data_IF_232613493485
#
_entry.id   IF_232613493485
#
_cell.length_a   1.000
_cell.length_b   1.000
_cell.length_c   1.000
_cell.angle_alpha   90.00
_cell.angle_beta   90.00
_cell.angle_gamma   90.00
#
_symmetry.space_group_name_H-M   'P 1'
#
loop_
_entity.id
_entity.type
_entity.pdbx_description
1 polymer ?
#
# COMPACT_ATOMS: atom_id res chain seq x y z
N UNK A 1 15.64 -22.77 65.54
CA UNK A 1 16.61 -22.17 65.18
C UNK A 1 16.14 -22.66 63.50
N UNK A 2 15.35 -22.38 62.88
CA UNK A 2 14.18 -23.13 61.31
C UNK A 2 15.86 -23.36 60.52
N UNK A 3 16.20 -24.94 60.22
CA UNK A 3 17.62 -24.53 58.58
C UNK A 3 16.75 -24.66 57.79
N UNK A 4 16.89 -23.40 57.47
CA UNK A 4 16.47 -22.91 55.71
C UNK A 4 17.37 -23.83 54.49
N UNK A 5 17.17 -25.23 54.05
CA UNK A 5 17.92 -25.34 53.62
C UNK A 5 18.79 -24.83 52.15
N UNK A 6 19.99 -25.39 51.96
CA UNK A 6 20.92 -25.02 51.01
C UNK A 6 20.47 -24.90 49.37
N UNK A 7 19.04 -25.90 49.42
CA UNK A 7 18.70 -26.11 47.79
C UNK A 7 17.59 -25.12 47.45
N UNK A 8 17.41 -24.76 48.48
CA UNK A 8 15.96 -23.97 48.98
C UNK A 8 16.55 -22.21 48.03
N UNK A 9 17.83 -21.99 48.54
CA UNK A 9 18.57 -20.62 48.68
C UNK A 9 19.50 -20.94 46.68
N UNK A 10 19.78 -22.23 46.64
CA UNK A 10 20.38 -22.31 45.31
C UNK A 10 19.24 -22.06 44.38
N UNK A 11 18.52 -22.41 44.15
CA UNK A 11 17.34 -22.89 43.69
C UNK A 11 16.84 -21.31 42.93
N UNK A 12 16.60 -20.25 43.91
CA UNK A 12 16.27 -18.87 44.01
C UNK A 12 17.18 -17.91 43.49
N UNK A 13 18.50 -18.39 43.41
CA UNK A 13 19.49 -17.60 42.88
C UNK A 13 19.63 -17.98 41.59
N UNK A 14 19.18 -19.28 40.92
CA UNK A 14 19.34 -19.59 39.00
C UNK A 14 17.94 -19.18 38.34
N UNK A 15 17.11 -18.86 39.64
CA UNK A 15 16.12 -18.42 38.96
C UNK A 15 16.07 -16.66 38.47
N UNK A 16 16.80 -16.05 39.52
CA UNK A 16 17.23 -14.52 39.25
C UNK A 16 18.41 -14.45 38.24
N UNK A 17 19.27 -15.68 37.50
CA UNK A 17 20.38 -15.23 36.73
C UNK A 17 19.82 -15.67 35.24
N UNK A 18 18.29 -16.07 35.07
CA UNK A 18 18.03 -15.88 33.34
C UNK A 18 16.78 -14.83 33.78
N UNK A 19 16.71 -13.68 34.37
CA UNK A 19 15.91 -12.88 33.64
C UNK A 19 16.78 -11.55 33.20
N UNK A 20 17.45 -11.83 31.88
CA UNK A 20 17.89 -10.86 30.97
C UNK A 20 17.30 -10.26 30.74
N UNK A 21 17.33 -8.93 30.89
CA UNK A 21 16.00 -8.00 30.46
C UNK A 21 16.47 -8.05 29.01
N UNK A 22 15.19 -8.86 28.46
CA UNK A 22 14.81 -8.47 26.69
C UNK A 22 14.16 -6.97 27.00
N UNK A 23 15.33 -6.10 27.18
CA UNK A 23 14.83 -4.70 26.58
C UNK A 23 14.35 -4.94 25.08
N UNK A 24 13.38 -5.11 24.67
CA UNK A 24 12.52 -4.81 23.50
C UNK A 24 12.15 -3.02 22.98
N UNK A 25 13.33 -2.55 23.50
CA UNK A 25 13.13 -1.31 22.83
C UNK A 25 13.91 -1.99 21.20
N UNK A 26 12.40 -0.87 20.79
CA UNK A 26 12.41 -1.15 19.15
C UNK A 26 13.37 -0.07 19.00
N UNK A 27 14.74 -0.68 17.97
CA UNK A 27 15.81 -0.37 18.08
C UNK A 27 15.45 0.47 16.57
N UNK A 28 15.97 1.64 17.17
CA UNK A 28 15.95 3.06 16.04
C UNK A 28 17.25 3.17 15.31
N UNK A 29 16.95 3.62 14.46
CA UNK A 29 18.20 4.23 12.90
C UNK A 29 17.14 5.65 12.95
N UNK A 30 18.59 6.77 12.71
CA UNK A 30 18.35 7.74 12.33
C UNK A 30 18.51 7.89 11.23
N UNK A 31 17.71 8.47 10.11
CA UNK A 31 18.71 8.78 8.63
C UNK A 31 18.66 10.33 8.92
N UNK A 32 18.99 11.02 7.96
CA UNK A 32 19.65 12.46 7.26
C UNK A 32 20.45 13.05 5.96
N UNK A 33 19.89 14.11 5.60
CA UNK A 33 20.38 14.49 4.30
C UNK A 33 22.03 14.86 4.27
N UNK A 34 22.73 15.21 5.93
CA UNK A 34 24.27 14.81 6.25
C UNK A 34 24.94 13.73 6.48
N UNK A 35 24.08 12.61 6.87
CA UNK A 35 24.68 11.82 7.31
C UNK A 35 25.64 10.60 6.59
N UNK A 36 26.23 9.81 7.03
CA UNK A 36 26.87 8.82 6.51
C UNK A 36 26.93 7.54 7.23
N UNK A 37 26.58 6.76 6.20
CA UNK A 37 26.05 5.31 6.34
C UNK A 37 27.18 4.45 6.86
N UNK A 38 28.50 4.76 7.08
CA UNK A 38 29.33 3.94 7.66
C UNK A 38 29.39 4.33 8.94
N UNK A 39 28.91 5.23 9.37
CA UNK A 39 28.37 5.96 11.24
C UNK A 39 27.75 5.03 12.28
N UNK A 40 27.54 5.58 13.38
CA UNK A 40 26.52 4.75 14.30
C UNK A 40 24.92 5.42 14.14
N UNK A 41 24.60 4.75 13.23
CA UNK A 41 23.22 5.04 12.34
C UNK A 41 22.48 4.89 13.85
N UNK A 42 22.14 4.40 14.86
CA UNK A 42 21.27 4.26 15.87
C UNK A 42 21.81 5.35 16.90
N UNK A 43 22.92 6.17 16.80
CA UNK A 43 23.14 7.90 17.38
C UNK A 43 22.35 8.65 16.59
N UNK A 44 21.50 9.42 17.03
CA UNK A 44 20.97 10.59 16.45
C UNK A 44 22.13 11.71 15.52
N UNK A 45 23.43 11.99 16.17
CA UNK A 45 24.28 13.03 15.94
C UNK A 45 24.69 12.22 14.50
N UNK A 46 25.18 10.93 15.00
CA UNK A 46 25.59 10.27 13.37
C UNK A 46 24.51 9.31 12.66
N UNK A 47 23.73 10.24 12.05
CA UNK A 47 22.54 9.50 11.40
C UNK A 47 22.84 8.61 10.01
N UNK A 48 22.82 7.92 9.55
CA UNK A 48 22.58 7.50 8.18
C UNK A 48 22.41 8.50 7.27
N UNK A 49 23.17 7.99 5.85
CA UNK A 49 23.05 9.02 4.55
C UNK A 49 21.75 8.95 3.90
N UNK A 50 21.63 7.52 3.71
CA UNK A 50 20.94 6.83 2.55
C UNK A 50 19.66 6.06 3.20
N UNK A 51 18.58 6.06 2.14
CA UNK A 51 17.60 5.28 2.97
C UNK A 51 17.96 3.79 2.72
N UNK A 52 18.68 3.25 1.91
CA UNK A 52 19.31 1.83 1.69
C UNK A 52 20.60 1.54 2.91
N UNK A 53 21.68 2.59 3.16
CA UNK A 53 22.40 2.61 4.71
C UNK A 53 21.00 2.31 5.62
N UNK A 54 20.41 3.36 6.10
CA UNK A 54 19.52 2.95 7.09
C UNK A 54 18.54 1.10 6.99
N UNK A 55 18.15 1.23 5.82
CA UNK A 55 17.28 -0.15 6.26
C UNK A 55 18.57 -1.41 6.44
N UNK A 56 19.48 -1.17 6.27
CA UNK A 56 20.59 -2.09 5.89
C UNK A 56 20.84 -2.28 7.25
N UNK A 57 21.06 -1.00 8.33
CA UNK A 57 21.69 -0.78 9.65
C UNK A 57 20.47 -0.96 11.09
N UNK A 58 18.68 -0.53 10.22
CA UNK A 58 17.94 -1.05 11.20
C UNK A 58 17.44 -2.49 11.68
N UNK A 59 17.47 -2.69 12.64
CA UNK A 59 17.25 -4.22 12.90
C UNK A 59 15.79 -5.14 12.38
N UNK A 60 15.44 -5.84 12.32
CA UNK A 60 13.76 -6.46 12.36
C UNK A 60 13.60 -5.71 12.94
N UNK A 61 12.32 -5.43 13.05
CA UNK A 61 10.95 -4.75 13.53
C UNK A 61 11.06 -2.89 13.86
N UNK A 62 11.95 -2.86 13.74
CA UNK A 62 12.98 -1.78 13.92
C UNK A 62 12.66 -0.19 13.54
N UNK A 63 12.57 1.16 13.66
CA UNK A 63 12.16 1.91 13.30
C UNK A 63 12.85 3.37 12.93
N UNK A 64 13.27 3.27 11.34
CA UNK A 64 13.99 4.29 10.86
C UNK A 64 13.23 5.69 10.73
N UNK A 65 13.65 6.70 11.23
CA UNK A 65 13.36 8.01 11.60
C UNK A 65 14.42 9.07 10.91
N UNK A 66 13.33 9.36 9.91
CA UNK A 66 13.87 10.63 9.47
C UNK A 66 13.99 12.12 9.25
N UNK A 67 14.94 12.39 9.76
CA UNK A 67 15.67 13.71 10.77
C UNK A 67 15.51 15.11 9.99
N UNK A 68 15.56 15.17 8.66
CA UNK A 68 15.81 16.49 7.87
C UNK A 68 14.76 16.33 6.75
N UNK A 69 14.57 17.32 5.81
CA UNK A 69 14.62 17.35 4.28
C UNK A 69 15.52 16.97 3.41
N UNK A 70 15.35 16.24 2.44
CA UNK A 70 16.17 16.13 1.62
C UNK A 70 16.16 14.97 0.74
N UNK A 71 17.03 14.42 -0.31
CA UNK A 71 16.96 13.33 -1.35
C UNK A 71 17.42 11.95 -0.09
N UNK A 72 16.71 10.91 -0.23
CA UNK A 72 17.04 9.42 0.35
C UNK A 72 18.01 8.63 -0.91
N UNK A 73 17.41 8.69 -1.77
CA UNK A 73 17.77 7.71 -2.80
C UNK A 73 16.54 6.50 -2.39
N UNK A 74 16.92 4.90 -3.06
CA UNK A 74 16.02 3.64 -3.19
C UNK A 74 16.36 3.19 -1.92
N UNK A 75 15.33 2.10 -1.89
CA UNK A 75 15.87 0.75 -1.12
C UNK A 75 15.47 -0.22 -1.54
N UNK A 76 16.19 -1.42 -1.29
CA UNK A 76 15.75 -2.59 -0.68
C UNK A 76 15.44 -2.86 0.69
N UNK A 77 13.93 -3.66 0.84
CA UNK A 77 13.26 -3.90 1.70
C UNK A 77 13.15 -5.57 2.03
N UNK A 78 13.66 -6.03 2.84
CA UNK A 78 13.90 -7.34 3.55
C UNK A 78 13.39 -7.84 4.25
N UNK A 79 13.36 -7.14 5.21
CA UNK A 79 12.66 -7.21 6.61
C UNK A 79 11.51 -6.47 7.42
N UNK A 80 10.78 -6.89 8.07
CA UNK A 80 9.59 -6.13 8.80
C UNK A 80 10.61 -4.73 9.74
N UNK A 81 10.09 -3.71 9.02
CA UNK A 81 10.68 -2.51 9.92
C UNK A 81 9.29 -1.01 9.97
N UNK A 82 10.17 -0.08 10.32
CA UNK A 82 8.85 0.96 9.71
C UNK A 82 9.92 1.80 9.06
N UNK A 83 9.89 3.24 8.26
CA UNK A 83 10.23 4.36 7.89
C UNK A 83 9.17 5.31 7.88
N UNK A 84 9.72 6.17 8.84
CA UNK A 84 8.97 7.31 9.21
C UNK A 84 9.67 8.98 9.08
N UNK A 85 8.88 9.60 8.07
CA UNK A 85 9.28 11.02 7.97
C UNK A 85 7.70 11.59 8.81
N UNK A 86 8.23 11.98 10.13
CA UNK A 86 7.79 13.28 10.64
C UNK A 86 7.06 14.17 9.93
N UNK A 87 5.96 15.03 10.53
CA UNK A 87 4.98 15.87 9.68
C UNK A 87 6.17 17.11 9.28
N UNK A 88 6.39 17.98 7.95
CA UNK A 88 6.89 19.03 7.95
C UNK A 88 8.52 18.51 7.46
N UNK A 89 8.42 17.10 7.03
CA UNK A 89 9.55 16.62 6.84
C UNK A 89 9.46 16.32 5.14
N UNK A 90 9.81 16.86 4.30
CA UNK A 90 10.04 16.09 2.74
C UNK A 90 11.18 15.12 2.81
N UNK A 91 10.83 14.54 2.62
CA UNK A 91 11.42 12.73 2.50
C UNK A 91 11.34 12.61 1.04
N UNK A 92 12.36 13.07 0.20
CA UNK A 92 12.25 13.28 -1.15
C UNK A 92 12.58 12.16 -2.03
N UNK A 93 11.89 11.06 -2.69
CA UNK A 93 12.44 9.91 -3.14
C UNK A 93 11.69 9.61 -4.46
N UNK A 94 13.09 9.82 -5.65
CA UNK A 94 12.63 9.50 -6.95
C UNK A 94 12.85 8.52 -7.75
N UNK A 95 13.07 7.32 -6.92
CA UNK A 95 13.50 5.89 -7.61
C UNK A 95 12.40 5.11 -6.74
N UNK A 96 13.04 3.69 -7.27
CA UNK A 96 12.06 2.97 -7.01
C UNK A 96 11.84 2.29 -5.76
N UNK A 97 11.10 2.01 -4.78
CA UNK A 97 11.38 1.52 -3.20
C UNK A 97 11.23 0.18 -3.55
N UNK A 98 12.06 -0.81 -3.41
CA UNK A 98 11.36 -2.53 -3.30
C UNK A 98 11.16 -2.64 -2.31
N UNK A 99 10.28 -3.74 -1.89
CA UNK A 99 9.22 -4.63 -0.60
C UNK A 99 9.42 -5.64 -1.10
N UNK A 100 10.36 -6.78 -0.21
CA UNK A 100 10.26 -7.97 -1.17
C UNK A 100 10.53 -8.90 0.46
N UNK A 101 9.58 -8.79 1.27
CA UNK A 101 9.68 -9.73 2.76
C UNK A 101 8.83 -10.51 2.48
N UNK A 102 9.33 -11.38 3.25
CA UNK A 102 8.27 -13.04 3.69
C UNK A 102 6.74 -12.68 4.30
N UNK A 103 6.16 -13.78 4.32
CA UNK A 103 4.88 -13.61 4.33
C UNK A 103 3.75 -13.45 5.91
N UNK A 104 4.89 -13.30 6.77
CA UNK A 104 4.63 -12.80 7.87
C UNK A 104 5.40 -11.54 8.61
N UNK A 105 5.94 -11.04 7.40
CA UNK A 105 7.07 -9.73 7.44
C UNK A 105 5.94 -8.72 7.44
N UNK A 106 5.97 -6.74 8.23
CA UNK A 106 4.96 -6.18 7.55
C UNK A 106 6.21 -4.59 7.72
N UNK A 107 6.10 -4.34 6.54
CA UNK A 107 6.66 -3.39 6.25
C UNK A 107 5.74 -1.78 6.69
N UNK A 108 6.03 -0.64 6.86
CA UNK A 108 5.47 0.40 7.50
C UNK A 108 6.11 1.80 6.34
N UNK A 109 5.62 2.32 5.29
CA UNK A 109 5.99 3.55 4.47
C UNK A 109 5.34 4.65 5.10
N UNK A 110 6.21 5.45 5.99
CA UNK A 110 5.14 6.69 6.19
C UNK A 110 5.89 7.92 5.85
N UNK A 111 4.56 9.01 5.46
CA UNK A 111 5.36 10.37 5.60
C UNK A 111 5.94 10.35 3.96
N UNK A 112 6.56 9.66 3.49
CA UNK A 112 7.03 9.79 2.04
C UNK A 112 6.85 10.77 1.17
N UNK A 113 7.87 11.59 -0.01
CA UNK A 113 7.18 12.00 -0.98
C UNK A 113 8.16 11.81 -1.81
N UNK A 114 7.01 11.42 -3.26
CA UNK A 114 8.18 10.44 -4.16
C UNK A 114 7.37 11.18 -5.83
N UNK A 115 8.50 10.97 -6.24
CA UNK A 115 8.34 11.53 -7.49
C UNK A 115 9.16 11.01 -8.76
N UNK A 116 8.69 10.27 -9.73
CA UNK A 116 9.28 9.83 -10.84
C UNK A 116 9.98 10.52 -11.89
N UNK A 117 9.75 11.53 -12.05
CA UNK A 117 9.59 12.47 -13.35
C UNK A 117 11.08 12.39 -13.74
N UNK A 118 12.21 11.89 -13.18
CA UNK A 118 13.26 12.88 -13.46
C UNK A 118 14.21 11.37 -13.65
N UNK A 119 13.54 9.99 -13.31
CA UNK A 119 14.26 9.20 -13.37
C UNK A 119 14.21 8.39 -14.07
N UNK A 120 12.93 8.27 -14.83
CA UNK A 120 11.89 7.70 -15.47
C UNK A 120 12.15 6.07 -14.59
N UNK A 121 11.67 5.68 -13.41
CA UNK A 121 11.44 4.54 -13.03
C UNK A 121 10.09 3.88 -13.26
N UNK A 122 10.00 2.78 -13.71
CA UNK A 122 8.66 2.02 -13.73
C UNK A 122 7.86 2.27 -12.40
N UNK A 123 7.79 1.69 -11.21
CA UNK A 123 7.17 1.86 -10.18
C UNK A 123 8.16 2.96 -9.67
N UNK A 124 7.19 3.25 -8.19
CA UNK A 124 7.49 4.06 -7.28
C UNK A 124 7.74 3.40 -6.02
N UNK A 125 6.79 2.15 -5.82
CA UNK A 125 7.28 0.74 -4.85
C UNK A 125 6.59 -0.16 -5.77
N UNK A 126 7.63 -0.89 -5.84
CA UNK A 126 7.56 -2.50 -6.40
C UNK A 126 7.59 -3.25 -4.97
N UNK A 127 6.00 -4.19 -4.89
CA UNK A 127 6.22 -5.07 -3.69
C UNK A 127 5.85 -6.21 -3.85
N UNK A 128 7.09 -6.74 -3.98
CA UNK A 128 6.92 -7.86 -4.76
C UNK A 128 7.21 -9.33 -3.45
N UNK A 129 7.01 -9.02 -2.63
CA UNK A 129 6.93 -9.48 -1.12
C UNK A 129 5.44 -10.24 -0.75
N UNK A 130 5.43 -11.44 0.04
CA UNK A 130 4.04 -12.27 0.56
C UNK A 130 3.75 -11.37 1.45
N UNK A 131 4.07 -10.81 2.25
CA UNK A 131 4.05 -10.41 3.81
C UNK A 131 2.69 -8.91 3.55
N UNK A 132 2.75 -7.99 4.54
CA UNK A 132 2.03 -6.92 4.45
C UNK A 132 2.67 -5.36 4.46
N UNK A 133 2.74 -4.79 3.47
CA UNK A 133 3.00 -3.46 3.06
C UNK A 133 1.45 -1.85 3.44
N UNK A 134 2.32 -0.92 4.36
CA UNK A 134 1.41 -0.41 4.68
C UNK A 134 2.27 1.10 4.36
N UNK A 135 1.29 1.56 3.64
CA UNK A 135 1.76 2.90 2.87
C UNK A 135 1.18 3.84 3.66
N UNK A 136 1.34 5.11 4.51
CA UNK A 136 0.39 5.71 5.20
C UNK A 136 1.10 7.13 4.86
N UNK A 137 0.05 8.23 4.99
CA UNK A 137 0.68 9.85 4.33
C UNK A 137 1.68 10.22 3.82
N UNK A 138 1.38 9.39 2.80
CA UNK A 138 2.79 9.68 1.80
C UNK A 138 2.08 10.44 0.39
N UNK A 139 2.91 10.84 -0.40
CA UNK A 139 2.40 11.38 -1.91
C UNK A 139 3.11 10.83 -3.05
N UNK A 140 2.56 10.18 -3.53
CA UNK A 140 3.19 9.24 -4.73
C UNK A 140 2.98 9.98 -6.16
N UNK A 141 3.76 10.36 -7.05
CA UNK A 141 3.73 10.73 -8.36
C UNK A 141 4.87 10.73 -9.66
N UNK A 142 4.37 10.50 -10.78
CA UNK A 142 4.88 10.70 -11.89
C UNK A 142 5.92 9.90 -12.25
N UNK A 143 5.46 8.12 -11.85
CA UNK A 143 5.89 6.92 -11.93
C UNK A 143 5.48 6.40 -13.60
N UNK A 144 6.14 6.18 -14.46
CA UNK A 144 5.78 5.95 -15.57
C UNK A 144 4.73 4.54 -15.81
N UNK A 145 5.00 3.63 -14.66
CA UNK A 145 4.21 2.74 -14.62
C UNK A 145 3.38 2.55 -13.33
N UNK A 146 3.18 2.17 -12.22
CA UNK A 146 2.43 1.93 -11.05
C UNK A 146 3.49 3.04 -9.63
N UNK A 147 2.14 4.02 -9.11
CA UNK A 147 2.98 4.36 -8.14
C UNK A 147 3.13 3.19 -6.86
N UNK A 148 1.86 2.59 -6.70
CA UNK A 148 2.79 0.87 -6.10
C UNK A 148 2.04 -0.38 -6.87
N UNK A 149 3.17 -1.27 -7.45
CA UNK A 149 2.97 -2.67 -7.66
C UNK A 149 2.82 -3.46 -7.10
N UNK A 150 1.63 -4.15 -6.39
CA UNK A 150 1.23 -5.16 -5.85
C UNK A 150 1.95 -6.46 -6.27
N UNK A 151 2.51 -6.73 -7.00
CA UNK A 151 2.95 -7.88 -7.46
C UNK A 151 3.13 -9.09 -7.18
N UNK A 152 3.49 -10.05 -5.97
CA UNK A 152 3.20 -11.17 -5.12
C UNK A 152 1.78 -11.48 -4.44
N UNK A 153 1.64 -12.74 -5.17
CA UNK A 153 0.26 -13.43 -4.41
C UNK A 153 0.19 -13.75 -3.08
N UNK A 154 -0.61 -13.60 -2.41
CA UNK A 154 -0.53 -13.53 -1.07
C UNK A 154 -0.11 -12.35 -0.30
N UNK A 155 0.36 -11.34 -0.91
CA UNK A 155 0.40 -10.50 -0.10
C UNK A 155 -1.03 -9.42 0.40
N UNK A 156 -0.74 -8.71 1.29
CA UNK A 156 -1.65 -7.71 1.96
C UNK A 156 -1.11 -5.90 1.73
N UNK A 157 -1.55 -4.98 1.20
CA UNK A 157 -1.73 -4.04 0.78
C UNK A 157 -2.40 -3.01 1.58
N UNK A 158 -1.60 -2.25 2.07
CA UNK A 158 -2.84 -1.12 2.90
C UNK A 158 -2.14 0.18 2.47
N UNK A 159 -3.17 1.27 2.08
CA UNK A 159 -2.73 2.55 1.52
C UNK A 159 -3.84 3.60 2.58
N UNK A 160 -3.41 4.18 3.17
CA UNK A 160 -4.04 5.21 4.34
C UNK A 160 -3.24 6.46 3.92
N UNK A 161 -4.27 7.69 3.82
CA UNK A 161 -4.41 9.39 3.69
C UNK A 161 -2.97 9.37 2.60
N UNK A 162 -3.06 8.89 1.77
CA UNK A 162 -2.21 8.79 0.26
C UNK A 162 -2.67 9.86 -0.70
N UNK A 163 -1.71 10.87 -1.18
CA UNK A 163 -2.13 11.24 -2.66
C UNK A 163 -1.44 10.64 -3.56
N UNK A 164 -1.92 10.23 -4.71
CA UNK A 164 -1.59 9.51 -5.80
C UNK A 164 -1.79 9.59 -7.15
N UNK A 165 -0.62 10.42 -7.85
CA UNK A 165 -0.95 11.27 -9.00
C UNK A 165 0.05 11.31 -10.33
N UNK A 166 -0.66 10.96 -11.01
CA UNK A 166 0.53 11.38 -12.45
C UNK A 166 1.28 10.42 -12.88
N UNK A 167 0.70 9.17 -12.63
CA UNK A 167 1.28 7.79 -12.87
C UNK A 167 0.43 7.03 -13.66
N UNK A 168 0.78 5.84 -14.51
CA UNK A 168 0.14 5.30 -15.54
C UNK A 168 -1.26 4.40 -14.73
N UNK A 169 -0.61 3.94 -13.66
CA UNK A 169 -1.50 3.34 -12.32
C UNK A 169 -0.94 4.02 -11.33
N UNK A 170 -2.40 4.15 -10.38
CA UNK A 170 -2.40 4.49 -9.02
C UNK A 170 -1.67 3.29 -8.19
N UNK A 171 -2.93 2.05 -8.05
CA UNK A 171 -2.37 1.31 -7.48
C UNK A 171 -2.83 -0.04 -8.21
N UNK A 172 -1.36 -0.39 -8.79
CA UNK A 172 -1.65 -1.97 -9.69
C UNK A 172 -1.33 -3.64 -9.35
N UNK A 173 -2.41 -4.02 -8.88
CA UNK A 173 -2.78 -5.63 -8.36
C UNK A 173 -2.14 -6.39 -10.05
N UNK A 174 -1.05 -6.74 -9.90
CA UNK A 174 -0.16 -7.11 -11.06
C UNK A 174 0.27 -8.99 -10.66
N UNK A 175 -0.37 -9.32 -9.86
CA UNK A 175 -0.04 -10.67 -9.19
C UNK A 175 -0.20 -11.90 -10.42
N UNK A 176 -1.21 -12.67 -11.24
CA UNK A 176 -1.34 -13.17 -12.08
C UNK A 176 -1.20 -14.37 -11.73
N UNK A 177 -1.93 -14.71 -10.42
CA UNK A 177 -1.89 -16.17 -9.58
C UNK A 177 -3.46 -16.34 -9.19
N UNK A 178 -3.58 -17.63 -9.02
CA UNK A 178 -4.58 -17.63 -8.25
C UNK A 178 -4.89 -17.74 -6.78
N UNK A 179 -4.11 -17.66 -5.83
CA UNK A 179 -3.48 -16.99 -4.46
C UNK A 179 -3.99 -15.72 -4.15
N UNK A 180 -5.34 -15.24 -3.44
CA UNK A 180 -5.73 -14.21 -3.15
C UNK A 180 -4.47 -12.99 -3.18
N UNK A 181 -5.28 -11.92 -3.23
CA UNK A 181 -3.88 -10.48 -2.29
C UNK A 181 -5.13 -9.90 -2.13
N UNK A 182 -4.83 -8.94 -1.05
CA UNK A 182 -5.98 -8.32 -0.26
C UNK A 182 -5.35 -6.87 -0.09
N UNK A 183 -5.96 -6.11 -0.84
CA UNK A 183 -5.99 -4.81 -0.30
C UNK A 183 -7.04 -3.71 -0.15
N UNK A 184 -6.63 -2.74 0.98
CA UNK A 184 -7.49 -1.84 1.80
C UNK A 184 -6.61 -0.35 1.06
N UNK A 185 -7.62 0.58 0.85
CA UNK A 185 -7.35 1.83 0.30
C UNK A 185 -8.45 2.59 0.91
N UNK A 186 -8.20 3.61 2.07
CA UNK A 186 -8.53 4.42 2.38
C UNK A 186 -7.97 5.83 2.80
N UNK A 187 -9.08 6.91 3.41
CA UNK A 187 -8.49 8.01 3.35
C UNK A 187 -7.81 8.65 1.85
N UNK A 188 -7.83 8.65 0.86
CA UNK A 188 -6.69 8.64 -0.12
C UNK A 188 -7.39 9.05 -1.49
N UNK A 189 -6.52 10.09 -2.35
CA UNK A 189 -6.90 10.71 -3.54
C UNK A 189 -5.99 10.01 -4.91
N UNK A 190 -6.62 9.77 -5.49
CA UNK A 190 -6.03 9.17 -6.74
C UNK A 190 -6.59 10.41 -8.40
N UNK A 191 -5.81 10.96 -8.61
CA UNK A 191 -5.61 12.13 -9.54
C UNK A 191 -5.33 11.98 -11.04
N UNK A 192 -5.56 11.92 -11.96
CA UNK A 192 -4.69 12.31 -13.38
C UNK A 192 -3.46 11.07 -12.99
N UNK A 193 -3.98 10.26 -13.37
CA UNK A 193 -3.34 8.87 -13.68
C UNK A 193 -4.28 8.25 -14.73
N UNK A 194 -3.02 7.21 -15.34
CA UNK A 194 -4.02 6.37 -16.80
C UNK A 194 -5.33 5.67 -15.56
N UNK A 195 -5.26 4.89 -14.87
CA UNK A 195 -5.58 4.21 -14.19
C UNK A 195 -5.86 4.42 -12.70
N UNK A 196 -6.43 4.44 -11.76
CA UNK A 196 -6.94 5.27 -10.38
C UNK A 196 -6.54 4.07 -9.64
N UNK A 197 -7.01 2.60 -9.87
CA UNK A 197 -6.95 1.39 -9.08
C UNK A 197 -7.44 0.45 -10.42
N UNK A 198 -6.38 -0.63 -10.65
CA UNK A 198 -6.24 -1.83 -11.53
C UNK A 198 -6.31 -2.83 -10.78
N UNK A 199 -7.19 -4.16 -10.67
CA UNK A 199 -6.59 -5.41 -10.20
C UNK A 199 -6.83 -5.89 -12.00
N UNK A 200 -5.64 -6.93 -12.25
CA UNK A 200 -5.64 -7.51 -13.87
C UNK A 200 -5.04 -8.55 -13.46
N UNK A 201 -5.22 -10.33 -13.88
CA UNK A 201 -4.62 -11.02 -13.99
C UNK A 201 -4.72 -12.24 -12.81
N UNK A 202 -4.96 -11.72 -11.77
CA UNK A 202 -4.96 -12.75 -10.66
C UNK A 202 -6.07 -12.22 -10.11
N UNK A 203 -6.19 -13.52 -8.79
CA UNK A 203 -7.08 -13.11 -7.50
C UNK A 203 -7.09 -11.94 -6.47
N UNK A 204 -7.92 -11.13 -6.66
CA UNK A 204 -7.82 -9.80 -5.47
C UNK A 204 -9.11 -9.68 -4.94
N UNK A 205 -8.86 -9.29 -3.68
CA UNK A 205 -10.02 -8.13 -2.75
C UNK A 205 -9.32 -7.37 -2.76
N UNK A 206 -10.14 -6.29 -2.56
CA UNK A 206 -10.05 -4.70 -2.65
C UNK A 206 -11.10 -4.03 -2.25
N UNK A 207 -10.22 -3.61 -1.12
CA UNK A 207 -11.74 -2.35 -0.42
C UNK A 207 -11.70 -0.51 -0.71
N UNK A 208 -11.73 -0.08 -1.22
CA UNK A 208 -11.97 1.40 -1.31
C UNK A 208 -12.69 1.76 -0.25
N UNK A 209 -12.67 2.90 0.94
CA UNK A 209 -13.30 3.35 1.16
C UNK A 209 -12.47 5.19 1.46
N UNK A 210 -14.26 6.08 1.74
CA UNK A 210 -13.85 7.05 2.10
C UNK A 210 -12.33 8.10 1.32
N UNK A 211 -12.47 7.96 -0.03
CA UNK A 211 -11.53 7.84 -1.19
C UNK A 211 -11.87 8.89 -1.97
N UNK A 212 -10.86 9.60 -3.03
CA UNK A 212 -11.50 10.28 -3.83
C UNK A 212 -10.78 9.54 -5.77
N UNK A 213 -11.33 9.82 -6.65
CA UNK A 213 -10.79 8.88 -7.62
C UNK A 213 -11.11 9.65 -9.02
N UNK A 214 -10.38 10.64 -9.03
CA UNK A 214 -11.49 11.92 -10.15
C UNK A 214 -10.39 12.03 -11.27
N UNK A 215 -10.36 13.03 -11.74
CA UNK A 215 -9.53 13.30 -13.50
C UNK A 215 -8.65 12.21 -13.49
N UNK A 216 -9.10 10.88 -13.73
CA UNK A 216 -7.91 9.88 -13.89
C UNK A 216 -9.07 9.58 -15.22
N UNK A 217 -7.72 8.95 -16.54
CA UNK A 217 -8.56 8.38 -17.75
C UNK A 217 -9.41 6.91 -17.38
N UNK A 218 -9.25 6.51 -16.21
CA UNK A 218 -10.14 5.33 -15.68
C UNK A 218 -9.95 5.18 -14.21
N UNK A 219 -10.99 5.22 -13.19
CA UNK A 219 -10.96 5.28 -11.76
C UNK A 219 -10.67 4.26 -10.99
N UNK A 220 -11.94 3.08 -11.25
CA UNK A 220 -11.08 1.67 -10.73
C UNK A 220 -11.75 0.58 -11.58
N UNK A 221 -10.90 -0.31 -11.99
CA UNK A 221 -10.86 -1.36 -12.88
C UNK A 221 -10.41 -2.44 -12.17
N UNK A 222 -11.26 -3.82 -11.62
CA UNK A 222 -11.19 -5.32 -12.16
C UNK A 222 -11.54 -5.91 -13.42
N UNK A 223 -9.96 -6.38 -13.72
CA UNK A 223 -10.07 -7.21 -14.94
C UNK A 223 -9.83 -8.75 -14.61
N UNK A 224 -10.04 -9.55 -15.63
CA UNK A 224 -9.77 -11.15 -14.79
C UNK A 224 -10.92 -11.62 -16.36
N UNK A 225 -9.28 -12.11 -17.23
CA UNK A 225 -9.29 -13.37 -18.37
C UNK A 225 -9.37 -15.09 -18.09
N UNK A 226 -9.67 -15.34 -16.34
CA UNK A 226 -9.72 -16.67 -16.42
C UNK A 226 -10.85 -16.80 -14.97
N UNK A 227 -11.23 -17.98 -15.16
CA UNK A 227 -12.27 -18.56 -14.50
C UNK A 227 -11.52 -18.86 -12.91
N UNK A 228 -10.53 -19.31 -12.56
CA UNK A 228 -9.63 -19.27 -11.11
C UNK A 228 -9.32 -17.76 -10.73
N UNK A 229 -9.70 -16.96 -11.64
CA UNK A 229 -8.42 -15.88 -11.05
C UNK A 229 -9.67 -14.76 -10.77
N UNK A 230 -10.74 -14.66 -10.18
CA UNK A 230 -11.88 -13.61 -9.86
C UNK A 230 -11.11 -12.33 -9.29
N UNK A 231 -11.68 -11.19 -9.75
CA UNK A 231 -11.52 -9.92 -8.65
C UNK A 231 -12.82 -9.23 -8.21
N UNK A 232 -12.34 -9.01 -7.17
CA UNK A 232 -13.46 -8.41 -6.31
C UNK A 232 -13.25 -7.07 -5.89
N UNK A 233 -13.83 -5.88 -6.32
CA UNK A 233 -13.31 -4.29 -5.82
C UNK A 233 -15.25 -4.01 -5.33
N UNK A 234 -14.55 -4.16 -3.82
CA UNK A 234 -15.58 -2.97 -2.85
C UNK A 234 -15.59 -1.40 -2.79
N UNK A 235 -16.51 -0.69 -3.31
CA UNK A 235 -16.14 0.71 -2.98
C UNK A 235 -17.04 1.23 -2.01
N UNK A 236 -16.90 1.72 -1.09
CA UNK A 236 -17.72 2.34 -0.04
C UNK A 236 -17.47 3.92 0.54
N UNK A 237 -18.91 5.18 0.36
CA UNK A 237 -18.16 6.20 0.94
C UNK A 237 -16.94 6.80 0.06
N UNK A 238 -17.24 6.86 -1.20
CA UNK A 238 -16.19 7.06 -2.61
C UNK A 238 -16.77 8.34 -3.23
N UNK A 239 -15.75 9.17 -3.94
CA UNK A 239 -16.16 10.37 -4.73
C UNK A 239 -15.44 10.26 -5.98
N UNK A 240 -16.10 9.68 -7.31
CA UNK A 240 -15.44 8.82 -8.52
C UNK A 240 -15.90 9.95 -9.27
N UNK A 241 -15.08 10.73 -10.36
CA UNK A 241 -15.69 11.76 -10.64
C UNK A 241 -14.57 12.29 -11.97
N UNK A 242 -15.06 12.97 -12.47
CA UNK A 242 -14.33 13.58 -13.58
C UNK A 242 -13.62 12.94 -14.41
N UNK A 243 -13.09 11.36 -14.42
CA UNK A 243 -12.28 10.53 -15.07
C UNK A 243 -13.51 9.90 -16.59
N UNK A 244 -12.68 9.64 -17.65
CA UNK A 244 -12.58 8.97 -18.75
C UNK A 244 -13.97 7.90 -19.06
N UNK A 245 -13.85 7.40 -17.76
CA UNK A 245 -14.50 6.47 -17.56
C UNK A 245 -13.97 6.29 -16.24
N UNK A 246 -15.41 6.32 -15.13
CA UNK A 246 -15.69 6.35 -13.76
C UNK A 246 -15.28 4.95 -12.88
N UNK A 247 -16.04 3.94 -13.84
CA UNK A 247 -15.73 2.50 -13.49
C UNK A 247 -15.70 1.32 -14.32
N UNK A 248 -14.56 0.07 -14.93
CA UNK A 248 -14.82 -0.51 -15.39
C UNK A 248 -14.73 -1.58 -15.00
N UNK A 249 -15.65 -2.78 -15.43
CA UNK A 249 -15.42 -4.39 -15.01
C UNK A 249 -15.37 -4.70 -16.10
N UNK A 250 -14.55 -5.42 -16.00
CA UNK A 250 -13.94 -6.68 -17.30
C UNK A 250 -13.30 -7.96 -17.02
N UNK A 251 -14.98 -9.13 -17.80
CA UNK A 251 -14.05 -10.19 -17.50
C UNK A 251 -14.98 -10.78 -18.76
N UNK A 252 -13.95 -11.35 -19.51
CA UNK A 252 -13.42 -12.13 -20.79
C UNK A 252 -13.06 -13.50 -20.26
N UNK A 253 -13.44 -14.28 -21.09
CA UNK A 253 -12.66 -16.21 -21.51
C UNK A 253 -13.74 -16.67 -19.74
N UNK A 254 -14.59 -16.19 -19.44
CA UNK A 254 -15.24 -16.70 -17.82
C UNK A 254 -14.68 -16.28 -17.08
N UNK A 255 -13.51 -15.54 -16.97
CA UNK A 255 -13.16 -14.78 -16.24
C UNK A 255 -14.56 -14.03 -15.01
N UNK A 256 -14.08 -13.59 -13.64
CA UNK A 256 -15.04 -13.27 -12.78
C UNK A 256 -14.69 -11.53 -12.56
N UNK A 257 -15.31 -10.75 -12.64
CA UNK A 257 -14.83 -9.35 -12.32
C UNK A 257 -15.91 -8.36 -12.44
N UNK A 258 -15.72 -8.00 -10.22
CA UNK A 258 -17.09 -7.52 -10.31
C UNK A 258 -16.50 -6.13 -9.13
N UNK A 259 -17.25 -5.37 -9.02
CA UNK A 259 -17.30 -3.69 -7.95
C UNK A 259 -18.46 -3.52 -7.65
N UNK A 260 -18.49 -3.57 -6.38
CA UNK A 260 -19.65 -3.52 -5.21
C UNK A 260 -19.26 -2.44 -5.14
N UNK A 261 -20.41 -1.81 -5.55
CA UNK A 261 -20.91 0.19 -4.57
C UNK A 261 -21.86 0.18 -3.31
N UNK A 262 -21.04 0.92 -2.34
CA UNK A 262 -21.78 1.51 -1.37
C UNK A 262 -21.91 2.93 -0.93
N UNK A 263 -23.35 3.96 -0.62
CA UNK A 263 -22.93 5.41 -0.16
C UNK A 263 -21.83 5.90 -0.74
N UNK A 264 -21.63 5.92 -2.61
CA UNK A 264 -20.98 6.32 -3.00
C UNK A 264 -20.94 7.70 -4.00
N UNK A 265 -20.62 8.20 -4.36
CA UNK A 265 -20.75 9.51 -5.39
C UNK A 265 -20.41 8.89 -7.07
N UNK A 266 -21.01 8.47 -7.88
CA UNK A 266 -20.32 8.29 -9.14
C UNK A 266 -20.79 9.50 -9.96
N UNK A 267 -19.95 10.68 -10.98
CA UNK A 267 -20.48 11.48 -11.40
C UNK A 267 -19.57 12.58 -12.02
N UNK A 268 -20.04 13.53 -13.23
CA UNK A 268 -19.29 14.07 -14.27
C UNK A 268 -18.11 12.75 -15.03
N UNK A 269 -18.13 11.97 -14.99
CA UNK A 269 -17.27 11.27 -15.61
C UNK A 269 -17.92 10.62 -17.29
N UNK A 270 -16.78 10.62 -18.36
CA UNK A 270 -17.21 10.75 -19.69
C UNK A 270 -18.30 8.93 -20.01
N UNK A 271 -17.96 7.72 -19.05
CA UNK A 271 -18.33 6.57 -19.08
C UNK A 271 -19.01 6.51 -17.21
N UNK A 272 -19.71 6.37 -16.96
CA UNK A 272 -19.77 6.36 -15.45
C UNK A 272 -19.55 5.04 -15.38
N UNK A 273 -20.27 3.86 -15.09
CA UNK A 273 -20.09 2.41 -15.31
C UNK A 273 -19.92 1.80 -15.94
N UNK A 274 -18.88 1.97 -16.96
CA UNK A 274 -18.87 0.76 -18.05
C UNK A 274 -18.51 -1.21 -18.00
N UNK A 275 -19.17 -1.77 -18.04
CA UNK A 275 -18.98 -3.07 -18.01
C UNK A 275 -18.82 -4.25 -19.54
N UNK A 276 -18.24 -4.70 -19.65
CA UNK A 276 -17.35 -5.70 -20.76
C UNK A 276 -17.76 -7.19 -20.63
N UNK A 277 -18.19 -7.74 -21.23
CA UNK A 277 -18.48 -9.09 -21.69
C UNK A 277 -18.91 -9.36 -20.33
N UNK A 278 -18.78 -10.41 -19.49
CA UNK A 278 -19.75 -11.09 -18.51
C UNK A 278 -19.09 -9.84 -16.66
N UNK A 279 -18.48 -9.00 -17.17
CA UNK A 279 -18.12 -7.88 -15.89
C UNK A 279 -18.97 -7.08 -15.29
N UNK A 280 -19.40 -7.33 -13.94
CA UNK A 280 -20.40 -6.46 -12.81
C UNK A 280 -20.04 -5.31 -12.56
N UNK A 281 -20.70 -4.92 -12.66
CA UNK A 281 -20.96 -2.97 -11.51
C UNK A 281 -22.31 -3.11 -10.57
N UNK A 282 -22.46 -3.55 -9.63
CA UNK A 282 -23.33 -3.75 -8.41
C UNK A 282 -23.60 -2.69 -7.50
N UNK A 283 -24.91 -2.22 -7.32
CA UNK A 283 -25.26 -1.42 -6.62
C UNK A 283 -25.83 -2.20 -5.17
N UNK A 284 -25.89 -1.36 -3.71
CA UNK A 284 -26.43 -1.87 -2.32
C UNK A 284 -27.41 -0.74 -2.03
N UNK A 285 -27.68 0.03 -3.52
CA UNK A 285 -28.79 0.67 -3.61
C UNK A 285 -28.82 2.18 -3.02
N UNK A 286 -27.91 2.54 -2.46
CA UNK A 286 -27.58 4.21 -1.78
C UNK A 286 -26.70 4.33 -2.67
N UNK A 287 -26.42 4.62 -3.37
CA UNK A 287 -25.52 5.34 -4.15
C UNK A 287 -25.99 6.61 -4.96
N UNK A 288 -25.14 7.53 -5.46
CA UNK A 288 -25.72 8.74 -6.08
C UNK A 288 -24.94 8.50 -7.24
N UNK A 289 -25.65 8.51 -8.69
CA UNK A 289 -24.95 8.61 -9.58
C UNK A 289 -25.85 9.65 -10.98
N UNK A 290 -24.80 10.38 -11.02
CA UNK A 290 -25.70 11.77 -11.60
C UNK A 290 -24.81 12.61 -12.85
N UNK A 291 -25.09 13.34 -13.73
CA UNK A 291 -23.77 13.89 -14.76
C UNK A 291 -22.92 13.36 -15.49
N UNK A 292 -23.19 11.90 -15.43
CA UNK A 292 -22.04 11.06 -16.26
C UNK A 292 -22.59 11.15 -17.87
N UNK A 293 -21.73 11.36 -18.72
CA UNK A 293 -22.23 11.39 -20.26
C UNK A 293 -22.84 10.62 -20.48
N UNK A 294 -22.04 9.11 -20.45
CA UNK A 294 -22.93 7.76 -21.00
C UNK A 294 -22.74 6.56 -19.93
N UNK A 295 -23.69 5.61 -19.70
CA UNK A 295 -23.03 4.03 -18.56
C UNK A 295 -23.38 4.85 -17.69
N UNK A 296 -24.86 5.20 -17.17
CA UNK A 296 -25.31 5.91 -15.82
C UNK A 296 -26.27 4.99 -15.00
N UNK A 297 -25.99 3.37 -15.06
CA UNK A 297 -26.39 2.34 -14.67
C UNK A 297 -25.85 1.30 -14.37
N UNK A 298 -25.93 0.92 -13.05
CA UNK A 298 -26.00 -0.40 -12.61
C UNK A 298 -26.18 -1.50 -13.22
N UNK A 299 -24.86 -2.56 -13.23
CA UNK A 299 -25.09 -3.51 -14.12
C UNK A 299 -26.35 -5.07 -13.01
N UNK A 300 -26.56 -4.61 -11.74
CA UNK A 300 -27.41 -5.14 -10.66
C UNK A 300 -27.85 -4.40 -9.44
N UNK A 301 -28.34 -5.65 -8.73
CA UNK A 301 -28.26 -4.89 -7.06
C UNK A 301 -27.50 -6.13 -6.45
N UNK A 302 -26.71 -5.68 -5.05
CA UNK A 302 -26.43 -6.59 -4.21
C UNK A 302 -27.01 -7.39 -3.44
N UNK A 303 -27.47 -8.47 -3.39
CA UNK A 303 -28.88 -9.01 -2.06
C UNK A 303 -28.17 -9.05 -0.99
N UNK A 304 -28.63 -8.14 0.03
CA UNK A 304 -27.92 -8.35 1.78
C UNK A 304 -28.87 -9.56 2.18
N UNK A 305 -27.42 -11.09 2.16
CA UNK A 305 -27.87 -11.93 3.05
C UNK A 305 -27.76 -11.73 4.28
#
# INVERSE_FOLDING_TARGET
MRRVSLHLVVGIVVCLLVATSASAQVARVFLAGTGDDAGDCTNQATPCRSLQGAVTACPANGEIIILDNGGYGSANITKSLTVNASAGIVAFIARTITVNIASTDKVVLRGLSMNGVVFGDADGMAFTGGGTLVVENSVIAGFSNAAINQAMAGSNLIVNNCEIRNNNYGVWNSTASNTNTNTVIENSRFEYNSYGVECAGGTANVSIRRSVLANNFLGVRPSSSSQTQPVLIVVDTCTIAHNGVGTEAVANFGGSATIRVSNSTIDHNGRGMNFISAGAIESYGNNRVTANTNNSTFSGTVLLQ
#
